data_IF_139111754395
#
_entry.id   IF_139111754395
#
_cell.length_a   1.000
_cell.length_b   1.000
_cell.length_c   1.000
_cell.angle_alpha   90.00
_cell.angle_beta   90.00
_cell.angle_gamma   90.00
#
_symmetry.space_group_name_H-M   'P 1'
#
loop_
_entity.id
_entity.type
_entity.pdbx_description
1 polymer ?
#
# COMPACT_ATOMS: atom_id res chain seq x y z
N UNK A 1 -5.66 -9.41 13.52
CA UNK A 1 -6.17 -8.25 13.59
C UNK A 1 -5.79 -7.94 11.84
N UNK A 2 -6.91 -6.72 11.42
CA UNK A 2 -6.67 -6.11 10.39
C UNK A 2 -6.12 -4.82 10.46
N UNK A 3 -5.02 -4.36 9.86
CA UNK A 3 -5.18 -2.68 10.11
C UNK A 3 -5.65 -2.25 8.92
N UNK A 4 -6.10 -0.70 9.09
CA UNK A 4 -6.60 -0.01 8.17
C UNK A 4 -6.30 1.36 8.59
N UNK A 5 -6.27 2.21 7.00
CA UNK A 5 -5.40 3.29 7.18
C UNK A 5 -6.44 4.01 5.88
N UNK A 6 -7.07 5.25 6.06
CA UNK A 6 -8.20 5.78 5.16
C UNK A 6 -7.61 7.13 5.28
N UNK A 7 -7.38 7.90 4.16
CA UNK A 7 -6.82 8.94 3.64
C UNK A 7 -8.15 9.99 2.91
N UNK A 8 -8.21 11.23 3.59
CA UNK A 8 -9.63 11.77 2.89
C UNK A 8 -9.14 13.16 2.13
N UNK A 9 -9.11 12.93 0.51
CA UNK A 9 -8.41 14.15 -0.12
C UNK A 9 -9.47 14.96 0.12
N UNK A 10 -8.95 16.51 0.00
CA UNK A 10 -10.08 17.59 0.20
C UNK A 10 -11.09 17.69 -0.81
N UNK A 11 -11.14 16.90 -1.80
CA UNK A 11 -11.74 16.98 -3.04
C UNK A 11 -13.25 15.78 -3.06
N UNK A 12 -13.15 15.36 -1.72
CA UNK A 12 -14.43 14.02 -1.66
C UNK A 12 -14.36 13.03 -1.64
N UNK A 13 -12.96 12.74 -2.59
CA UNK A 13 -12.56 11.22 -2.59
C UNK A 13 -11.46 11.07 -1.54
N UNK A 14 -11.97 9.56 -1.19
CA UNK A 14 -11.45 8.92 0.12
C UNK A 14 -10.33 7.25 -0.72
N UNK A 15 -9.61 7.35 0.05
CA UNK A 15 -8.65 5.89 -0.01
C UNK A 15 -8.55 5.57 0.95
N UNK A 16 -8.86 3.98 1.20
CA UNK A 16 -8.87 3.44 1.97
C UNK A 16 -7.93 2.08 1.70
N UNK A 17 -6.80 1.98 2.55
CA UNK A 17 -5.81 0.70 2.44
C UNK A 17 -5.88 -0.18 3.33
N UNK A 18 -6.20 -1.12 3.43
CA UNK A 18 -6.35 -1.96 4.74
C UNK A 18 -5.42 -3.34 4.51
N UNK A 19 -5.00 -3.69 5.42
CA UNK A 19 -3.40 -5.07 5.82
C UNK A 19 -4.73 -6.23 6.24
N UNK A 20 -4.30 -7.26 5.52
CA UNK A 20 -4.78 -8.50 6.71
C UNK A 20 -3.90 -9.78 6.94
N UNK A 21 -3.54 -10.66 7.54
CA UNK A 21 -2.96 -11.66 7.58
C UNK A 21 -3.58 -12.38 6.99
N UNK A 22 -3.23 -13.11 5.79
CA UNK A 22 -3.66 -14.42 5.36
C UNK A 22 -2.54 -15.74 4.96
N UNK A 23 -3.15 -16.55 4.54
CA UNK A 23 -2.68 -17.75 4.47
C UNK A 23 -2.77 -18.22 2.75
N UNK A 24 -1.63 -17.80 2.05
CA UNK A 24 -2.08 -18.19 0.89
C UNK A 24 -1.76 -19.96 0.31
N UNK A 25 -2.41 -20.52 -0.81
CA UNK A 25 -2.61 -21.77 -1.02
C UNK A 25 -2.43 -22.01 -2.44
N UNK A 26 -1.20 -21.37 -2.80
CA UNK A 26 -0.60 -21.77 -4.31
C UNK A 26 -0.69 -23.61 -4.64
N UNK A 27 -1.34 -24.10 -5.28
CA UNK A 27 -1.42 -25.49 -5.43
C UNK A 27 -0.25 -27.06 -4.78
N UNK A 28 0.80 -26.21 -4.77
CA UNK A 28 1.74 -27.07 -3.66
C UNK A 28 0.93 -27.33 -2.28
N UNK A 29 1.77 -27.93 -2.13
CA UNK A 29 1.32 -28.80 -0.45
C UNK A 29 1.89 -27.53 0.66
N UNK A 30 2.37 -26.56 0.50
CA UNK A 30 2.44 -26.11 1.58
C UNK A 30 1.94 -24.29 1.62
N UNK A 31 1.44 -24.37 2.49
CA UNK A 31 0.69 -23.29 2.65
C UNK A 31 1.84 -21.68 2.93
N UNK A 32 1.44 -20.55 2.81
CA UNK A 32 2.14 -19.93 2.91
C UNK A 32 1.79 -18.73 3.74
N UNK A 33 2.20 -17.66 4.83
CA UNK A 33 1.58 -17.05 5.21
C UNK A 33 1.95 -15.48 4.57
N UNK A 34 1.20 -14.51 4.51
CA UNK A 34 1.25 -13.58 3.42
C UNK A 34 0.56 -12.38 4.56
N UNK A 35 0.77 -10.75 4.10
CA UNK A 35 -0.17 -9.69 4.49
C UNK A 35 -0.92 -10.25 2.82
N UNK A 36 -2.19 -9.75 2.78
CA UNK A 36 -3.20 -8.90 1.88
C UNK A 36 -3.70 -7.42 1.82
N UNK A 37 -2.77 -6.75 1.25
CA UNK A 37 -2.77 -5.27 1.07
C UNK A 37 -3.78 -5.24 0.15
N UNK A 38 -4.91 -4.99 0.46
CA UNK A 38 -6.21 -3.63 -0.49
C UNK A 38 -5.79 -2.30 -0.04
N UNK A 39 -6.12 -1.47 -1.63
CA UNK A 39 -6.37 -0.19 -1.46
C UNK A 39 -7.30 -0.13 -2.74
N UNK A 40 -8.63 0.50 -1.56
CA UNK A 40 -9.81 1.00 -2.14
C UNK A 40 -9.91 2.71 -2.53
N UNK A 41 -10.39 2.74 -3.87
CA UNK A 41 -10.76 4.42 -3.57
C UNK A 41 -11.49 4.52 -5.05
N UNK A 42 -12.84 5.00 -4.78
CA UNK A 42 -13.72 5.77 -5.30
C UNK A 42 -14.36 4.02 -6.21
N UNK A 43 -14.83 4.04 -7.47
CA UNK A 43 -15.19 3.07 -8.07
C UNK A 43 -13.92 1.79 -8.36
N UNK A 44 -12.20 1.76 -7.78
CA UNK A 44 -11.22 1.00 -7.86
C UNK A 44 -10.79 0.44 -6.55
N UNK A 45 -10.54 -0.75 -6.68
CA UNK A 45 -10.34 -1.16 -5.76
C UNK A 45 -8.91 -2.22 -6.17
N UNK A 46 -7.73 -2.84 -5.88
CA UNK A 46 -6.71 -3.51 -6.19
C UNK A 46 -5.99 -3.84 -5.13
N UNK A 47 -5.71 -5.22 -5.24
CA UNK A 47 -5.56 -6.21 -4.10
C UNK A 47 -3.80 -6.80 -4.55
N UNK A 48 -2.79 -6.35 -3.46
CA UNK A 48 -1.81 -7.38 -3.86
C UNK A 48 -1.82 -8.40 -2.07
N UNK A 49 -0.69 -9.37 -2.52
CA UNK A 49 -0.53 -10.25 -1.45
C UNK A 49 0.98 -10.46 -1.25
N UNK A 50 1.43 -9.96 -0.38
CA UNK A 50 3.09 -9.80 -0.02
C UNK A 50 3.82 -10.85 0.72
N UNK A 51 4.71 -11.51 0.65
CA UNK A 51 5.02 -12.59 1.63
C UNK A 51 6.06 -11.72 2.64
N UNK A 52 6.02 -12.81 3.80
CA UNK A 52 5.97 -12.28 4.88
C UNK A 52 7.70 -11.16 5.07
N UNK A 53 8.71 -11.80 4.45
CA UNK A 53 10.10 -11.56 4.02
C UNK A 53 10.08 -10.35 2.79
N UNK A 54 9.06 -10.39 2.30
CA UNK A 54 9.24 -9.18 1.38
C UNK A 54 8.38 -7.82 2.09
N UNK A 55 7.78 -7.45 3.42
CA UNK A 55 6.81 -6.63 3.95
C UNK A 55 7.80 -5.42 4.44
N UNK A 56 9.34 -6.07 4.78
CA UNK A 56 9.83 -4.66 5.11
C UNK A 56 10.70 -3.84 4.01
N UNK A 57 11.35 -4.52 3.06
CA UNK A 57 11.20 -4.20 1.61
C UNK A 57 10.19 -3.05 1.46
N UNK A 58 9.23 -3.95 0.58
CA UNK A 58 7.87 -2.84 0.53
C UNK A 58 8.01 -1.83 1.64
N UNK A 59 7.59 -1.79 2.41
CA UNK A 59 7.57 -0.55 3.93
C UNK A 59 8.56 0.46 2.96
N UNK A 60 9.81 0.04 3.07
CA UNK A 60 11.31 0.85 3.07
C UNK A 60 11.01 1.25 1.34
N UNK A 61 10.73 0.92 0.47
CA UNK A 61 10.72 1.44 -1.13
C UNK A 61 9.08 2.41 -0.65
N UNK A 62 8.17 2.53 -0.59
CA UNK A 62 7.15 3.23 -0.27
C UNK A 62 7.36 4.57 0.33
N UNK A 63 8.49 4.21 1.93
CA UNK A 63 8.98 5.60 2.23
C UNK A 63 10.05 6.20 1.61
N UNK A 64 10.89 5.35 0.79
CA UNK A 64 12.07 6.15 0.00
C UNK A 64 11.43 7.03 -1.38
N UNK A 65 10.66 6.35 -2.07
CA UNK A 65 9.72 6.54 -2.94
C UNK A 65 8.77 8.13 -2.54
N UNK A 66 8.50 7.64 -1.38
CA UNK A 66 7.38 8.88 -0.78
C UNK A 66 8.62 10.29 -0.23
N UNK A 67 9.39 10.01 -0.17
CA UNK A 67 10.57 11.04 0.61
C UNK A 67 11.66 11.73 -1.01
N UNK A 68 11.60 10.81 -1.97
CA UNK A 68 11.82 11.03 -3.01
C UNK A 68 11.04 12.28 -3.98
N UNK A 69 9.95 12.03 -4.17
CA UNK A 69 8.67 12.96 -4.46
C UNK A 69 8.29 14.47 -3.47
N UNK A 70 8.75 13.98 -2.08
CA UNK A 70 8.72 15.41 -0.84
C UNK A 70 9.66 16.02 -1.81
N UNK A 71 10.71 15.82 -2.03
CA UNK A 71 12.14 16.83 -2.73
C UNK A 71 12.29 17.10 -3.77
N UNK A 72 11.25 16.20 -5.16
CA UNK A 72 10.86 17.37 -6.15
C UNK A 72 9.88 18.08 -6.14
N UNK A 73 9.18 17.87 -5.15
CA UNK A 73 7.72 18.90 -4.74
C UNK A 73 8.99 20.17 -4.31
N UNK A 74 9.58 20.14 -3.70
CA UNK A 74 10.13 21.64 -2.91
C UNK A 74 11.41 22.13 -3.90
N UNK A 75 11.25 21.59 -4.61
CA UNK A 75 12.58 22.00 -6.09
C UNK A 75 11.50 22.87 -6.92
N UNK A 76 10.50 22.71 -7.16
CA UNK A 76 9.32 23.38 -8.01
C UNK A 76 8.23 24.04 -7.60
N UNK A 77 8.99 25.07 -6.79
CA UNK A 77 8.04 26.26 -6.50
C UNK A 77 7.09 26.97 -7.41
N UNK A 78 7.20 26.69 -8.52
CA UNK A 78 7.20 28.06 -9.73
C UNK A 78 6.24 27.02 -11.05
N UNK A 79 5.32 26.65 -10.41
CA UNK A 79 4.11 25.93 -10.78
C UNK A 79 2.51 26.30 -10.82
N UNK A 80 2.29 27.16 -10.61
CA UNK A 80 1.31 27.64 -10.28
C UNK A 80 0.55 29.08 -10.84
#
# INVERSE_FOLDING_TARGET
MAYRFTINNRGGDSATLTAEAVILRAGSDRAEPAVAVRISGGAQSRLIYVPLDRVEELVTGIRDTARHAAAEFRQDPRSV
#
